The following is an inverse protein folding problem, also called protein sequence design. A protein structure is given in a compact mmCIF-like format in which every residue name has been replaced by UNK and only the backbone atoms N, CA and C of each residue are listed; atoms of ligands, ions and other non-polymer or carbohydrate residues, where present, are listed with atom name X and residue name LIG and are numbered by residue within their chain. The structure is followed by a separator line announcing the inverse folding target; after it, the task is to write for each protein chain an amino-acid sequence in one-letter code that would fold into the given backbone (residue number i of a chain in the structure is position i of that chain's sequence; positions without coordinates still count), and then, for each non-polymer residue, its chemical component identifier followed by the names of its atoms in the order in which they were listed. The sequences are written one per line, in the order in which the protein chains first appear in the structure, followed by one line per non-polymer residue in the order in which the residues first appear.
data_IF_816264480224
#
_entry.id   IF_816264480224
#
_cell.length_a   1.000
_cell.length_b   1.000
_cell.length_c   1.000
_cell.angle_alpha   90.00
_cell.angle_beta   90.00
_cell.angle_gamma   90.00
#
_symmetry.space_group_name_H-M   'P 1'
#
loop_
_entity.id
_entity.type
_entity.pdbx_description
1 polymer ?
#
# COMPACT_ATOMS: atom_id res chain seq x y z
N UNK A 1 -26.58 72.32 34.54
CA UNK A 1 -25.57 72.64 35.63
C UNK A 1 -24.85 71.04 35.25
N UNK A 2 -23.56 71.05 34.57
CA UNK A 2 -22.80 69.83 34.76
C UNK A 2 -23.17 68.31 34.39
N UNK A 3 -22.67 67.69 33.71
CA UNK A 3 -21.66 67.05 33.03
C UNK A 3 -21.34 65.90 33.49
N UNK A 4 -20.61 64.52 32.89
CA UNK A 4 -19.89 63.66 32.81
C UNK A 4 -20.40 62.34 32.82
N UNK A 5 -20.08 61.34 31.48
CA UNK A 5 -20.17 60.37 31.53
C UNK A 5 -19.28 59.09 32.03
N UNK A 6 -19.69 58.02 32.28
CA UNK A 6 -19.48 56.87 32.57
C UNK A 6 -19.45 55.45 31.90
N UNK A 7 -18.39 55.58 31.03
CA UNK A 7 -18.08 54.45 30.10
C UNK A 7 -17.93 53.10 30.98
N UNK A 8 -18.91 51.72 30.70
CA UNK A 8 -18.98 50.97 31.49
C UNK A 8 -18.03 50.05 30.40
N UNK A 9 -17.30 49.19 30.20
CA UNK A 9 -16.39 48.15 29.38
C UNK A 9 -17.33 47.17 29.12
N UNK A 10 -17.75 46.34 28.14
CA UNK A 10 -18.39 45.16 27.96
C UNK A 10 -16.60 44.49 27.44
N UNK A 11 -16.63 43.85 28.62
CA UNK A 11 -15.22 42.83 27.68
C UNK A 11 -16.25 41.45 27.88
N UNK A 12 -16.27 40.85 26.42
CA UNK A 12 -16.56 39.77 26.47
C UNK A 12 -15.49 38.86 26.48
N UNK A 13 -15.99 37.75 27.73
CA UNK A 13 -15.12 36.66 27.54
C UNK A 13 -15.61 35.51 26.41
N UNK A 14 -15.10 35.46 25.48
CA UNK A 14 -15.09 34.17 24.69
C UNK A 14 -15.44 32.73 25.24
N UNK A 15 -16.10 32.34 25.61
CA UNK A 15 -16.03 31.21 26.03
C UNK A 15 -15.47 29.86 25.22
N UNK A 16 -14.55 29.90 24.96
CA UNK A 16 -14.03 28.63 24.05
C UNK A 16 -14.64 26.99 24.63
N UNK A 17 -15.72 26.62 23.61
CA UNK A 17 -16.45 25.87 23.57
C UNK A 17 -15.58 24.66 23.29
N UNK A 18 -15.00 24.33 24.59
CA UNK A 18 -14.05 22.95 24.81
C UNK A 18 -15.43 21.65 25.37
N UNK A 19 -16.17 21.87 24.42
CA UNK A 19 -17.29 20.19 24.01
C UNK A 19 -16.44 19.68 24.79
N UNK A 20 -16.90 19.09 26.02
CA UNK A 20 -16.74 18.19 27.25
C UNK A 20 -16.85 16.72 26.83
N UNK A 21 -15.75 16.31 25.38
CA UNK A 21 -16.25 14.90 25.29
C UNK A 21 -16.64 13.98 26.60
N UNK A 22 -18.00 13.27 26.11
CA UNK A 22 -18.21 12.63 27.20
C UNK A 22 -17.14 11.21 27.94
N UNK A 23 -16.78 11.27 29.39
CA UNK A 23 -15.39 10.45 28.94
C UNK A 23 -15.57 9.30 29.08
N UNK A 24 -14.62 9.07 27.96
CA UNK A 24 -14.72 7.67 27.44
C UNK A 24 -15.07 6.14 28.86
N UNK A 25 -15.76 5.64 28.00
CA UNK A 25 -15.63 4.32 29.34
C UNK A 25 -15.13 3.29 30.06
N UNK A 26 -13.99 3.58 30.95
CA UNK A 26 -12.77 3.17 31.36
C UNK A 26 -12.77 1.48 31.07
N UNK A 27 -12.10 0.68 30.71
CA UNK A 27 -11.64 -0.33 29.73
C UNK A 27 -10.72 -1.00 31.05
N UNK A 28 -9.95 -0.37 31.84
CA UNK A 28 -8.62 -0.86 32.33
C UNK A 28 -9.45 -0.98 34.12
N UNK A 29 -9.48 -2.01 34.49
CA UNK A 29 -9.56 -2.45 36.03
C UNK A 29 -9.30 -1.13 37.14
N UNK A 30 -9.79 -0.83 38.03
CA UNK A 30 -9.87 -0.03 39.06
C UNK A 30 -8.09 0.03 39.23
N UNK A 31 -8.02 -0.90 39.93
CA UNK A 31 -6.76 -1.92 40.12
C UNK A 31 -5.24 -1.30 39.54
N UNK A 32 -5.38 -1.17 38.11
CA UNK A 32 -4.65 -1.00 37.65
C UNK A 32 -3.88 0.56 37.51
N UNK A 33 -4.65 1.53 37.88
CA UNK A 33 -4.51 3.42 38.51
C UNK A 33 -4.42 3.39 39.50
N UNK A 34 -4.70 2.07 40.42
CA UNK A 34 -4.24 2.65 41.57
C UNK A 34 -2.20 1.76 41.54
N UNK A 35 -2.36 1.04 40.79
CA UNK A 35 -0.56 0.71 41.34
C UNK A 35 0.36 1.13 39.75
N UNK A 36 -0.26 2.03 38.39
CA UNK A 36 0.63 1.82 37.52
C UNK A 36 -0.83 2.44 36.54
N UNK A 37 -1.50 3.83 37.16
CA UNK A 37 -1.26 4.54 36.51
C UNK A 37 -1.25 5.53 35.10
N UNK A 38 -0.33 5.25 34.82
CA UNK A 38 0.18 5.44 32.89
C UNK A 38 -0.07 4.34 32.30
N UNK A 39 0.15 3.15 32.83
CA UNK A 39 -0.84 2.01 32.03
C UNK A 39 -2.38 2.01 31.66
N UNK A 40 -3.15 2.09 32.89
CA UNK A 40 -4.37 2.70 32.90
C UNK A 40 -4.61 3.45 31.34
N UNK A 41 -3.88 4.75 31.64
CA UNK A 41 -4.45 5.65 30.47
C UNK A 41 -4.04 4.88 29.39
N UNK A 42 -2.60 4.68 28.63
CA UNK A 42 -2.10 3.76 28.11
C UNK A 42 -3.62 2.78 26.99
N UNK A 43 -4.07 1.91 28.01
CA UNK A 43 -4.66 0.78 27.92
C UNK A 43 -6.16 1.67 27.33
N UNK A 44 -7.13 2.20 28.17
CA UNK A 44 -8.53 3.24 27.94
C UNK A 44 -7.28 4.23 26.58
N UNK A 45 -7.17 5.36 26.41
CA UNK A 45 -7.18 6.08 25.06
C UNK A 45 -6.70 5.81 23.90
N UNK A 46 -5.10 5.01 24.11
CA UNK A 46 -4.61 4.09 22.85
C UNK A 46 -4.97 2.90 22.63
N UNK A 47 -4.69 2.24 23.41
CA UNK A 47 -5.11 0.76 23.09
C UNK A 47 -7.09 0.18 22.56
N UNK A 48 -7.61 0.75 23.94
CA UNK A 48 -8.97 0.44 23.33
C UNK A 48 -9.65 1.67 22.59
N UNK A 49 -9.02 2.77 22.74
CA UNK A 49 -9.63 4.32 22.61
C UNK A 49 -9.07 4.37 20.86
N UNK A 50 -8.12 3.93 20.65
CA UNK A 50 -7.69 4.19 18.78
C UNK A 50 -7.58 2.69 18.46
N UNK A 51 -6.65 2.00 18.73
CA UNK A 51 -5.83 0.88 17.90
C UNK A 51 -6.91 -0.34 17.96
N UNK A 52 -8.16 -0.44 18.87
CA UNK A 52 -9.27 -1.63 18.58
C UNK A 52 -10.16 -0.52 17.42
N UNK A 53 -9.83 0.57 17.36
CA UNK A 53 -11.32 1.65 16.87
C UNK A 53 -10.91 1.72 15.78
N UNK A 54 -9.47 1.26 15.04
CA UNK A 54 -9.50 1.17 13.75
C UNK A 54 -9.91 0.32 12.73
N UNK A 55 -10.31 1.06 11.86
CA UNK A 55 -11.53 0.56 10.86
C UNK A 55 -10.81 -0.67 9.80
N UNK A 56 -9.37 -0.39 9.51
CA UNK A 56 -8.76 -1.40 8.73
C UNK A 56 -8.71 -3.34 8.94
N UNK A 57 -9.31 -3.84 10.19
CA UNK A 57 -9.35 -4.46 10.46
C UNK A 57 -10.35 -4.65 12.00
N UNK A 58 -11.64 -4.75 11.22
CA UNK A 58 -12.75 -5.77 12.24
C UNK A 58 -12.53 -5.98 13.13
N UNK A 59 -13.38 -5.48 14.28
CA UNK A 59 -13.58 -5.91 15.92
C UNK A 59 -13.45 -7.42 15.94
N UNK A 60 -14.06 -8.43 15.04
CA UNK A 60 -14.29 -9.86 14.88
C UNK A 60 -12.61 -10.19 14.74
N UNK A 61 -11.73 -9.60 13.77
CA UNK A 61 -10.75 -10.19 13.24
C UNK A 61 -9.69 -9.36 14.49
N UNK A 62 -9.83 -8.92 14.99
CA UNK A 62 -8.82 -8.17 15.60
C UNK A 62 -8.60 -9.18 17.41
N UNK A 63 -10.20 -9.58 18.14
CA UNK A 63 -10.32 -10.54 18.95
C UNK A 63 -9.69 -11.91 18.17
N UNK A 64 -9.79 -12.58 16.81
CA UNK A 64 -8.91 -13.65 16.56
C UNK A 64 -7.68 -13.18 16.96
N UNK A 65 -7.05 -12.12 16.46
CA UNK A 65 -5.52 -11.97 16.60
C UNK A 65 -5.26 -11.65 17.96
N UNK A 66 -5.93 -11.38 18.54
CA UNK A 66 -5.76 -11.48 19.95
C UNK A 66 -5.88 -12.46 20.71
N UNK A 67 -6.76 -13.29 20.35
CA UNK A 67 -6.96 -14.39 21.52
C UNK A 67 -5.51 -15.41 20.77
N UNK A 68 -5.07 -14.78 19.59
CA UNK A 68 -3.85 -16.03 18.71
C UNK A 68 -2.89 -15.72 19.17
N UNK A 69 -2.77 -14.04 19.89
CA UNK A 69 -1.47 -13.90 20.58
C UNK A 69 -1.11 -14.16 21.89
N UNK A 70 -2.02 -14.06 22.50
CA UNK A 70 -2.17 -14.66 23.93
C UNK A 70 -2.22 -16.27 24.22
N UNK A 71 -2.86 -17.10 23.80
CA UNK A 71 -2.16 -18.25 23.59
C UNK A 71 -0.86 -18.35 23.19
N UNK A 72 -0.22 -17.64 21.87
CA UNK A 72 0.94 -17.90 21.21
C UNK A 72 1.76 -17.86 22.55
N UNK A 73 1.78 -16.81 23.11
CA UNK A 73 3.02 -16.33 24.40
C UNK A 73 2.54 -16.57 25.86
N UNK A 74 1.31 -17.72 25.92
CA UNK A 74 1.43 -18.65 27.37
C UNK A 74 0.84 -17.60 27.73
N UNK A 75 -0.09 -16.49 27.73
CA UNK A 75 -0.61 -15.39 28.59
C UNK A 75 -1.89 -15.67 29.08
N UNK A 76 -2.03 -16.90 30.01
CA UNK A 76 -3.29 -18.11 29.88
C UNK A 76 -4.12 -16.53 30.86
N UNK A 77 -3.49 -16.52 32.15
CA UNK A 77 -4.37 -15.36 32.80
C UNK A 77 -5.61 -14.61 31.98
N UNK A 78 -5.38 -13.76 30.83
CA UNK A 78 -5.76 -13.35 30.03
C UNK A 78 -6.44 -13.52 28.78
N UNK A 79 -6.83 -14.92 28.69
CA UNK A 79 -7.47 -15.56 27.82
C UNK A 79 -8.80 -15.38 28.00
N UNK A 80 -9.50 -15.56 29.20
CA UNK A 80 -10.61 -15.65 29.17
C UNK A 80 -11.61 -14.22 29.03
N UNK A 81 -10.91 -13.07 29.58
CA UNK A 81 -11.41 -11.94 29.22
C UNK A 81 -11.56 -11.73 27.55
N UNK A 82 -10.56 -12.25 26.50
CA UNK A 82 -10.60 -11.80 25.62
C UNK A 82 -11.23 -12.95 25.03
N UNK A 83 -11.45 -14.24 25.15
CA UNK A 83 -12.23 -15.03 24.52
C UNK A 83 -14.18 -14.33 24.93
N UNK A 84 -14.18 -13.59 25.90
CA UNK A 84 -15.64 -12.79 26.31
C UNK A 84 -15.97 -11.92 25.48
N UNK A 85 -14.58 -11.18 24.83
CA UNK A 85 -14.96 -9.83 23.75
C UNK A 85 -14.58 -10.88 22.23
N UNK A 86 -14.33 -11.41 22.40
CA UNK A 86 -14.52 -12.95 20.93
C UNK A 86 -15.73 -12.52 20.44
N UNK A 87 -16.60 -13.18 21.69
CA UNK A 87 -17.68 -13.33 21.41
C UNK A 87 -18.65 -12.57 21.39
N UNK A 88 -18.54 -11.42 22.06
CA UNK A 88 -19.01 -10.52 21.89
C UNK A 88 -19.29 -9.64 20.40
N UNK A 89 -18.08 -9.67 19.94
CA UNK A 89 -17.47 -9.43 18.47
C UNK A 89 -17.51 -10.72 17.52
N UNK A 90 -18.50 -11.35 17.78
CA UNK A 90 -18.86 -12.16 16.30
C UNK A 90 -18.22 -13.61 16.43
N UNK A 91 -17.61 -13.78 16.77
CA UNK A 91 -16.46 -14.97 16.79
C UNK A 91 -17.19 -16.14 17.38
N UNK A 92 -17.23 -17.07 16.72
CA UNK A 92 -18.27 -18.29 16.77
C UNK A 92 -17.41 -19.24 18.10
N UNK A 93 -18.22 -20.13 18.37
CA UNK A 93 -17.49 -20.84 19.75
C UNK A 93 -16.52 -21.95 19.03
N UNK A 94 -16.94 -22.75 17.85
CA UNK A 94 -16.42 -23.40 17.08
C UNK A 94 -15.55 -22.52 16.35
N UNK A 95 -15.35 -21.30 15.73
CA UNK A 95 -14.11 -20.86 15.48
C UNK A 95 -13.22 -20.70 16.50
N UNK A 96 -13.44 -20.35 18.05
CA UNK A 96 -12.51 -20.60 18.95
C UNK A 96 -12.06 -22.16 18.98
N UNK A 97 -12.72 -22.72 19.15
CA UNK A 97 -12.42 -24.12 19.42
C UNK A 97 -10.95 -24.40 18.00
N UNK A 98 -10.70 -24.25 16.95
CA UNK A 98 -10.66 -24.39 15.87
C UNK A 98 -9.11 -23.10 15.58
N UNK A 99 -9.34 -22.36 16.18
CA UNK A 99 -8.37 -21.39 16.57
C UNK A 99 -7.40 -22.30 17.86
N UNK A 100 -7.49 -22.58 18.66
CA UNK A 100 -6.77 -23.24 19.94
C UNK A 100 -6.35 -24.83 18.79
N UNK A 101 -7.18 -25.24 18.20
CA UNK A 101 -6.42 -26.52 17.42
C UNK A 101 -5.85 -26.12 16.43
N UNK A 102 -5.48 -24.89 16.02
CA UNK A 102 -4.52 -24.50 15.01
C UNK A 102 -2.70 -23.92 16.08
N UNK A 103 -3.26 -23.35 16.82
CA UNK A 103 -2.17 -23.05 17.90
C UNK A 103 -0.94 -24.08 18.50
N UNK A 104 -2.20 -25.34 18.93
CA UNK A 104 -1.50 -26.11 19.17
C UNK A 104 -0.35 -27.14 18.06
N UNK A 105 -0.28 -26.65 17.27
CA UNK A 105 0.95 -26.96 16.17
C UNK A 105 1.67 -25.40 16.09
N UNK A 106 1.14 -24.38 15.97
CA UNK A 106 2.10 -23.66 15.90
C UNK A 106 2.67 -22.78 16.91
N UNK A 107 2.22 -22.79 18.38
CA UNK A 107 2.66 -22.52 19.51
C UNK A 107 3.31 -23.74 20.56
N UNK A 108 2.27 -24.93 20.13
CA UNK A 108 2.72 -25.87 21.11
C UNK A 108 1.29 -26.52 21.90
N UNK A 109 1.63 -27.60 22.23
CA UNK A 109 0.42 -28.29 22.89
C UNK A 109 -0.19 -27.63 24.48
N UNK A 110 1.26 -27.34 25.18
CA UNK A 110 0.95 -26.91 26.72
C UNK A 110 0.13 -25.64 26.41
N UNK A 111 0.21 -24.69 25.63
CA UNK A 111 -0.15 -23.34 25.12
C UNK A 111 -1.47 -23.70 24.83
N UNK A 112 -2.36 -24.57 23.93
CA UNK A 112 -3.31 -25.21 23.88
C UNK A 112 -4.35 -25.51 24.48
N UNK A 113 -3.46 -26.38 25.29
CA UNK A 113 -4.00 -27.01 26.66
C UNK A 113 -4.83 -26.07 27.55
N UNK A 114 -3.92 -25.28 28.12
CA UNK A 114 -3.94 -24.36 28.79
C UNK A 114 -5.16 -23.09 28.58
N UNK A 115 -5.16 -23.03 27.29
CA UNK A 115 -6.66 -22.16 26.30
C UNK A 115 -7.74 -22.84 26.55
N UNK A 116 -7.61 -23.95 26.20
CA UNK A 116 -9.00 -25.09 26.54
C UNK A 116 -9.62 -24.94 28.13
N UNK A 117 -8.87 -24.90 29.09
CA UNK A 117 -9.04 -24.37 30.11
C UNK A 117 -9.41 -23.20 30.26
N UNK A 118 -9.21 -22.52 30.13
CA UNK A 118 -9.64 -20.83 30.24
C UNK A 118 -11.14 -20.70 29.72
N UNK A 119 -10.47 -21.12 28.36
CA UNK A 119 -11.96 -20.83 27.21
C UNK A 119 -13.29 -21.85 27.65
N UNK A 120 -13.49 -22.82 28.53
CA UNK A 120 -14.06 -23.58 28.81
C UNK A 120 -14.75 -22.99 30.12
N UNK A 121 -14.33 -22.26 30.78
CA UNK A 121 -14.75 -21.36 31.94
C UNK A 121 -15.39 -20.50 31.25
N UNK A 122 -15.04 -19.57 30.17
CA UNK A 122 -16.11 -18.95 29.67
C UNK A 122 -17.56 -19.06 28.95
N UNK A 123 -17.16 -20.56 28.31
CA UNK A 123 -18.55 -21.24 27.60
C UNK A 123 -19.07 -21.99 28.71
N UNK A 124 -18.64 -22.08 30.23
CA UNK A 124 -19.52 -22.51 30.81
C UNK A 124 -20.23 -21.19 31.40
N UNK A 125 -19.73 -19.98 31.83
CA UNK A 125 -20.19 -18.82 32.53
C UNK A 125 -21.64 -18.33 31.27
N UNK A 126 -21.08 -18.90 29.94
CA UNK A 126 -22.00 -18.06 29.15
C UNK A 126 -23.22 -19.46 28.02
N UNK A 127 -23.14 -20.66 28.98
CA UNK A 127 -24.37 -21.62 28.62
C UNK A 127 -24.00 -22.07 27.47
N UNK A 128 -22.91 -22.14 26.65
CA UNK A 128 -22.43 -22.73 25.36
C UNK A 128 -22.32 -23.96 25.59
N UNK A 129 -22.92 -24.85 24.58
CA UNK A 129 -22.47 -26.35 24.71
C UNK A 129 -21.43 -26.69 24.28
N UNK A 130 -20.71 -27.75 24.37
CA UNK A 130 -19.96 -28.35 23.53
C UNK A 130 -19.67 -28.24 22.09
N UNK A 131 -18.26 -27.46 21.70
CA UNK A 131 -18.40 -27.37 20.39
C UNK A 131 -18.07 -28.69 19.45
N UNK A 132 -17.93 -29.31 18.39
CA UNK A 132 -18.41 -30.18 17.98
C UNK A 132 -17.46 -30.02 16.39
N UNK A 133 -16.38 -30.96 15.59
CA UNK A 133 -15.61 -30.81 14.42
C UNK A 133 -17.36 -30.40 13.64
N UNK A 134 -17.02 -29.55 12.39
CA UNK A 134 -18.02 -28.89 11.34
C UNK A 134 -17.96 -30.63 10.45
N UNK A 135 -19.45 -30.66 9.76
CA UNK A 135 -19.42 -31.70 8.68
C UNK A 135 -19.33 -31.33 7.33
N UNK A 136 -18.40 -30.06 7.63
CA UNK A 136 -18.82 -28.98 6.16
C UNK A 136 -17.58 -29.78 5.42
N UNK A 137 -17.58 -30.03 4.17
CA UNK A 137 -16.43 -30.60 2.64
C UNK A 137 -14.99 -29.95 3.39
N UNK A 138 -13.90 -30.93 3.72
CA UNK A 138 -12.53 -30.25 3.18
C UNK A 138 -12.43 -29.34 2.75
N UNK A 139 -11.65 -27.84 3.10
CA UNK A 139 -10.83 -27.01 2.22
C UNK A 139 -10.12 -27.61 0.75
N UNK A 140 -10.56 -27.29 -0.20
CA UNK A 140 -9.47 -27.79 -1.19
C UNK A 140 -8.59 -26.81 -1.52
N UNK A 141 -7.67 -26.72 -0.82
CA UNK A 141 -5.93 -26.21 -1.64
C UNK A 141 -5.96 -26.32 -3.09
N UNK A 142 -5.17 -25.01 -3.18
CA UNK A 142 -4.68 -25.29 -4.62
C UNK A 142 -4.15 -26.15 -4.98
N UNK A 143 -3.96 -27.44 -6.25
CA UNK A 143 -3.22 -28.20 -6.70
C UNK A 143 -1.69 -27.79 -6.81
N UNK A 144 -1.55 -26.99 -7.71
CA UNK A 144 -0.01 -26.92 -8.31
C UNK A 144 0.64 -26.17 -7.05
N UNK A 145 0.44 -25.35 -6.06
CA UNK A 145 0.77 -24.99 -4.52
C UNK A 145 1.11 -25.75 -4.19
N UNK A 146 -0.12 -26.64 -3.67
CA UNK A 146 0.54 -27.90 -2.65
C UNK A 146 1.42 -28.97 -3.06
N UNK A 147 1.54 -29.47 -4.21
CA UNK A 147 2.79 -30.06 -5.12
C UNK A 147 3.91 -29.72 -4.46
N UNK A 148 3.85 -28.43 -5.29
CA UNK A 148 5.53 -27.44 -5.11
C UNK A 148 5.55 -27.37 -3.35
N UNK A 149 5.00 -27.32 -2.32
CA UNK A 149 4.88 -27.31 -1.28
C UNK A 149 5.27 -28.39 -0.79
N UNK A 150 4.58 -29.63 -1.28
CA UNK A 150 5.13 -30.88 -0.56
C UNK A 150 6.48 -31.16 -1.14
N UNK A 151 7.03 -31.09 -2.13
CA UNK A 151 8.26 -31.23 -2.82
C UNK A 151 9.43 -30.44 -2.04
N UNK A 152 9.00 -28.86 -1.76
CA UNK A 152 10.02 -28.24 -0.75
C UNK A 152 10.36 -28.83 0.68
N UNK A 153 9.23 -29.17 1.04
CA UNK A 153 9.20 -29.64 2.42
C UNK A 153 9.99 -30.90 2.13
N UNK A 154 9.77 -31.95 1.04
CA UNK A 154 10.75 -33.17 1.04
C UNK A 154 12.12 -33.19 0.32
N UNK A 155 12.44 -31.92 -0.01
CA UNK A 155 13.62 -31.27 -0.08
C UNK A 155 14.74 -31.24 0.68
N UNK A 156 14.22 -30.49 1.26
CA UNK A 156 14.65 -29.22 2.54
C UNK A 156 14.67 -29.62 3.66
N UNK A 157 13.62 -30.92 4.35
CA UNK A 157 13.20 -31.15 5.63
C UNK A 157 13.27 -32.57 5.77
N UNK A 158 13.18 -33.61 4.56
CA UNK A 158 12.88 -35.05 4.86
C UNK A 158 14.66 -35.47 5.22
N UNK A 159 15.58 -34.84 4.21
CA UNK A 159 16.61 -35.32 4.53
C UNK A 159 17.52 -35.23 5.75
N UNK A 160 16.91 -34.39 6.88
CA UNK A 160 17.40 -34.17 7.86
C UNK A 160 16.30 -34.47 9.02
N UNK A 161 15.11 -34.58 8.63
CA UNK A 161 13.96 -34.89 9.37
C UNK A 161 13.06 -35.38 9.12
N UNK A 162 13.10 -36.47 8.63
CA UNK A 162 12.01 -37.52 7.59
C UNK A 162 10.29 -37.50 8.17
N UNK A 163 10.72 -37.40 9.62
CA UNK A 163 9.30 -38.06 10.56
C UNK A 163 8.53 -36.19 10.33
N UNK A 164 9.03 -35.54 10.05
CA UNK A 164 8.91 -33.94 10.41
C UNK A 164 7.95 -33.75 9.07
N UNK A 165 8.51 -34.34 8.43
CA UNK A 165 8.49 -33.56 6.65
C UNK A 165 7.03 -34.50 6.47
N UNK A 166 6.87 -36.21 6.66
CA UNK A 166 6.00 -36.55 6.60
C UNK A 166 4.78 -36.08 7.66
N UNK A 167 4.87 -35.85 8.88
CA UNK A 167 3.95 -35.20 9.54
C UNK A 167 3.46 -33.73 8.78
N UNK A 168 4.28 -33.35 8.63
CA UNK A 168 4.05 -31.79 8.06
C UNK A 168 3.26 -32.06 6.38
N UNK A 169 3.60 -33.06 5.64
CA UNK A 169 2.41 -32.87 4.72
C UNK A 169 0.96 -33.86 4.99
N UNK A 170 1.26 -34.54 5.56
CA UNK A 170 -0.19 -35.72 6.17
C UNK A 170 -0.76 -34.69 7.19
N UNK A 171 -0.57 -34.09 7.94
CA UNK A 171 -0.92 -33.63 9.28
C UNK A 171 -1.49 -32.14 9.06
N UNK A 172 -0.53 -31.65 9.00
CA UNK A 172 -0.32 -29.90 8.64
C UNK A 172 -1.63 -29.97 7.52
N UNK A 173 -0.72 -30.37 6.37
CA UNK A 173 -1.07 -29.53 4.60
C UNK A 173 -2.54 -30.49 4.77
N UNK A 174 -2.09 -31.72 4.73
CA UNK A 174 -3.16 -32.81 4.83
C UNK A 174 -4.17 -33.23 5.35
N UNK A 175 -4.48 -32.30 6.53
CA UNK A 175 -5.75 -32.32 7.44
C UNK A 175 -5.84 -30.95 8.11
N UNK A 176 -4.80 -30.69 9.30
CA UNK A 176 -5.29 -29.26 9.54
C UNK A 176 -5.47 -27.90 8.78
N UNK A 177 -4.82 -27.88 7.84
CA UNK A 177 -4.90 -26.35 7.13
C UNK A 177 -6.33 -26.79 5.95
N UNK A 178 -6.83 -27.93 6.05
CA UNK A 178 -8.04 -28.71 5.21
C UNK A 178 -9.76 -28.29 6.25
N UNK A 179 -8.99 -28.22 7.53
CA UNK A 179 -10.32 -28.42 8.13
C UNK A 179 -11.31 -26.74 8.27
N UNK A 180 -12.64 -27.08 7.95
CA UNK A 180 -13.31 -26.01 7.73
C UNK A 180 -13.59 -25.13 8.84
N UNK A 181 -13.69 -25.47 9.78
CA UNK A 181 -13.99 -24.82 11.32
C UNK A 181 -13.34 -23.67 11.55
N UNK A 182 -12.55 -23.40 10.22
CA UNK A 182 -11.66 -21.83 10.62
C UNK A 182 -11.69 -21.42 9.43
N UNK A 183 -12.18 -20.88 8.30
CA UNK A 183 -11.88 -20.13 6.92
C UNK A 183 -10.75 -20.47 6.77
N UNK A 184 -10.27 -20.04 5.35
CA UNK A 184 -8.96 -20.25 4.73
C UNK A 184 -8.34 -19.07 5.35
N UNK A 185 -9.14 -17.81 5.32
CA UNK A 185 -8.21 -16.51 5.24
C UNK A 185 -8.22 -16.66 7.19
N UNK A 186 -9.02 -16.81 7.59
CA UNK A 186 -8.95 -16.51 9.35
C UNK A 186 -7.61 -17.40 9.62
N UNK A 187 -7.88 -18.79 9.07
CA UNK A 187 -6.53 -20.06 9.25
C UNK A 187 -5.18 -19.36 9.28
N UNK A 188 -5.11 -18.44 8.35
CA UNK A 188 -4.06 -17.83 7.84
C UNK A 188 -4.00 -16.37 8.69
N UNK A 189 -4.67 -15.65 9.00
CA UNK A 189 -4.91 -14.50 10.14
C UNK A 189 -3.83 -15.13 11.60
N UNK A 190 -4.67 -16.21 11.73
CA UNK A 190 -4.26 -16.39 13.25
C UNK A 190 -2.81 -17.44 13.32
N UNK A 191 -2.72 -17.95 12.74
CA UNK A 191 -1.23 -18.43 12.20
C UNK A 191 0.00 -17.07 12.20
N UNK A 192 -0.44 -16.44 11.44
CA UNK A 192 0.39 -15.20 10.88
C UNK A 192 0.66 -14.15 12.36
N UNK A 193 -0.86 -14.27 13.08
CA UNK A 193 -1.01 -13.83 14.11
C UNK A 193 0.57 -14.11 15.56
N UNK A 194 0.35 -15.51 15.52
CA UNK A 194 0.98 -16.28 16.64
C UNK A 194 2.64 -15.99 15.92
N UNK A 195 3.14 -16.45 14.74
CA UNK A 195 4.43 -15.72 14.48
C UNK A 195 5.00 -14.86 14.65
N UNK A 196 4.16 -13.66 14.71
CA UNK A 196 4.61 -12.22 15.06
C UNK A 196 4.87 -12.58 16.24
N UNK A 197 4.00 -12.94 17.21
CA UNK A 197 3.82 -12.91 18.94
C UNK A 197 4.87 -13.54 19.55
N UNK A 198 5.14 -14.86 18.64
CA UNK A 198 6.13 -15.46 19.22
C UNK A 198 7.92 -15.39 18.75
N UNK A 199 7.67 -14.19 17.71
CA UNK A 199 9.08 -13.46 17.28
C UNK A 199 9.69 -14.69 16.58
N UNK A 200 8.94 -15.19 15.31
CA UNK A 200 9.47 -15.95 14.14
C UNK A 200 9.51 -15.75 12.71
N UNK A 201 9.81 -14.56 12.66
CA UNK A 201 9.70 -13.99 11.23
C UNK A 201 10.25 -14.75 10.02
N UNK A 202 11.20 -15.96 10.78
CA UNK A 202 11.48 -16.68 9.58
C UNK A 202 10.27 -17.45 8.44
N UNK A 203 9.04 -17.70 9.57
CA UNK A 203 7.63 -18.45 8.67
C UNK A 203 6.92 -17.37 7.86
N UNK A 204 7.16 -16.11 8.21
CA UNK A 204 6.43 -15.31 7.77
C UNK A 204 6.36 -15.21 6.09
N UNK A 205 7.44 -15.66 5.61
CA UNK A 205 7.02 -15.27 4.30
C UNK A 205 6.11 -16.09 3.57
N UNK A 206 5.73 -17.90 4.07
CA UNK A 206 5.26 -18.51 3.78
C UNK A 206 3.38 -18.56 3.80
N UNK A 207 3.55 -17.72 5.41
CA UNK A 207 2.21 -18.11 6.24
C UNK A 207 1.61 -16.36 5.95
N UNK A 208 2.35 -15.53 5.44
CA UNK A 208 1.99 -13.63 4.82
C UNK A 208 1.16 -14.20 3.70
N UNK A 209 1.86 -14.62 2.57
CA UNK A 209 1.67 -14.91 1.16
C UNK A 209 0.29 -15.84 1.10
N UNK A 210 0.64 -17.09 1.63
CA UNK A 210 -0.95 -17.97 1.96
C UNK A 210 -2.23 -16.36 2.69
N UNK A 211 -1.65 -16.48 3.45
CA UNK A 211 -2.96 -15.19 3.84
C UNK A 211 -3.23 -14.42 2.95
N UNK A 212 -2.55 -13.84 1.95
CA UNK A 212 -3.27 -12.91 1.31
C UNK A 212 -3.59 -13.18 -0.25
N UNK A 213 -2.86 -14.78 -0.11
CA UNK A 213 -3.77 -15.65 -1.33
C UNK A 213 -5.33 -16.65 -0.61
N UNK A 214 -5.68 -16.02 0.43
CA UNK A 214 -6.47 -16.49 0.73
C UNK A 214 -7.58 -15.22 1.23
N UNK A 215 -7.00 -14.04 0.44
CA UNK A 215 -7.99 -12.65 0.71
C UNK A 215 -7.23 -12.01 1.78
N UNK A 216 -6.80 -11.82 2.87
CA UNK A 216 -5.84 -11.06 3.59
C UNK A 216 -5.49 -10.09 2.55
N UNK A 217 -6.13 -8.64 3.07
CA UNK A 217 -5.75 -7.53 3.10
C UNK A 217 -4.07 -7.34 2.84
N UNK A 218 -2.89 -6.17 2.26
CA UNK A 218 -1.95 -5.41 2.64
C UNK A 218 -2.25 -4.49 4.23
N UNK A 219 -4.00 -3.86 3.98
CA UNK A 219 -3.74 -3.08 5.02
C UNK A 219 -4.43 -4.08 6.65
N UNK A 220 -4.83 -5.10 6.23
CA UNK A 220 -5.72 -5.93 7.10
C UNK A 220 -4.17 -6.44 7.92
N UNK A 221 -3.02 -7.00 6.80
CA UNK A 221 -1.84 -7.63 7.46
C UNK A 221 -1.34 -6.53 7.80
N UNK A 222 -0.90 -5.35 7.36
CA UNK A 222 -0.42 -3.79 8.45
C UNK A 222 -1.05 -3.86 10.00
N UNK A 223 -2.20 -3.86 9.53
CA UNK A 223 -2.97 -3.97 11.53
C UNK A 223 -2.74 -5.24 12.19
N UNK A 224 -2.56 -6.11 11.70
CA UNK A 224 -2.22 -7.56 12.88
C UNK A 224 -1.11 -7.13 13.40
N UNK A 225 0.37 -6.72 12.71
CA UNK A 225 1.54 -6.14 13.00
C UNK A 225 1.75 -5.07 14.19
N UNK A 226 0.77 -3.91 13.61
CA UNK A 226 0.25 -3.11 14.81
C UNK A 226 -0.51 -3.49 15.97
N UNK A 227 -1.59 -4.59 16.18
CA UNK A 227 -2.58 -4.57 16.89
C UNK A 227 -0.81 -5.51 18.06
N UNK A 228 -0.57 -6.85 17.38
CA UNK A 228 0.30 -7.48 18.01
C UNK A 228 1.39 -6.62 18.57
N UNK A 229 1.86 -5.79 18.35
CA UNK A 229 2.63 -4.87 19.05
C UNK A 229 2.48 -4.28 20.41
N UNK A 230 1.04 -4.10 20.68
CA UNK A 230 0.38 -4.30 22.25
C UNK A 230 0.58 -4.94 23.02
N UNK A 231 -0.18 -6.49 22.30
CA UNK A 231 0.11 -7.86 22.76
C UNK A 231 0.99 -8.66 23.11
N UNK A 232 1.64 -8.54 22.11
CA UNK A 232 3.15 -9.14 22.08
C UNK A 232 4.31 -8.96 22.40
N UNK A 233 4.60 -7.13 22.42
CA UNK A 233 5.95 -6.26 22.79
C UNK A 233 6.26 -5.74 21.58
N UNK A 234 6.46 -4.65 21.09
CA UNK A 234 6.99 -3.71 19.96
C UNK A 234 8.44 -4.62 19.05
N UNK A 235 9.34 -4.93 19.94
CA UNK A 235 10.39 -5.56 19.05
C UNK A 235 9.73 -6.70 18.36
N UNK A 236 9.02 -7.62 18.85
CA UNK A 236 8.09 -8.77 17.72
C UNK A 236 7.51 -7.99 16.78
N UNK A 237 6.88 -6.75 16.73
CA UNK A 237 6.17 -6.22 15.44
C UNK A 237 7.19 -5.49 14.63
N UNK A 238 8.24 -4.87 15.56
CA UNK A 238 9.09 -4.00 14.12
C UNK A 238 9.67 -5.16 14.04
N UNK A 239 10.00 -6.57 14.37
CA UNK A 239 10.56 -7.38 13.37
C UNK A 239 10.38 -8.06 12.47
N UNK A 240 8.67 -8.13 12.24
CA UNK A 240 8.12 -8.39 11.13
C UNK A 240 7.90 -7.51 10.06
N UNK A 241 8.67 -6.21 10.49
CA UNK A 241 8.03 -5.27 9.31
C UNK A 241 8.80 -5.29 8.24
N UNK A 242 9.91 -5.41 8.03
CA UNK A 242 11.05 -5.80 7.11
C UNK A 242 10.93 -7.24 6.18
N UNK A 243 10.00 -8.21 6.90
CA UNK A 243 9.66 -9.42 6.32
C UNK A 243 8.58 -8.83 5.67
N UNK A 244 7.40 -8.13 5.63
CA UNK A 244 6.19 -8.01 5.25
C UNK A 244 6.49 -6.69 4.01
N UNK A 245 7.53 -6.16 4.31
CA UNK A 245 7.84 -5.44 3.06
C UNK A 245 8.06 -5.92 1.81
N UNK A 246 9.35 -6.59 2.35
CA UNK A 246 9.81 -7.74 0.87
C UNK A 246 8.71 -8.28 0.63
N UNK A 247 7.53 -8.96 0.97
CA UNK A 247 6.23 -9.29 0.85
C UNK A 247 5.53 -8.63 -0.35
N UNK A 248 5.20 -7.54 0.59
CA UNK A 248 4.57 -6.44 -0.88
C UNK A 248 5.02 -6.01 -1.75
N UNK A 249 6.16 -6.07 -1.63
CA UNK A 249 6.98 -5.43 -3.04
C UNK A 249 7.09 -6.51 -3.81
N UNK A 250 7.32 -8.05 -3.25
CA UNK A 250 7.39 -9.10 -4.29
C UNK A 250 6.01 -9.16 -4.88
N UNK A 251 5.30 -8.86 -4.38
CA UNK A 251 3.96 -9.16 -4.77
C UNK A 251 3.52 -8.06 -6.07
N UNK A 252 3.72 -7.06 -5.74
CA UNK A 252 3.30 -5.54 -5.94
C UNK A 252 4.34 -5.92 -7.95
N UNK A 253 5.83 -6.39 -7.45
CA UNK A 253 6.44 -6.44 -9.35
C UNK A 253 5.63 -7.78 -9.34
N UNK A 254 5.27 -8.82 -9.18
CA UNK A 254 4.23 -9.64 -9.76
C UNK A 254 3.33 -9.48 -10.33
N UNK A 255 2.65 -8.34 -9.48
CA UNK A 255 1.47 -8.22 -10.14
C UNK A 255 1.50 -6.93 -11.39
N UNK A 256 2.53 -6.08 -11.54
CA UNK A 256 3.12 -5.37 -12.77
C UNK A 256 3.40 -6.10 -13.85
N UNK A 257 3.96 -7.53 -13.43
CA UNK A 257 5.03 -8.15 -14.73
C UNK A 257 3.96 -8.81 -15.16
N UNK A 258 2.87 -9.59 -14.46
CA UNK A 258 1.94 -9.54 -15.11
C UNK A 258 0.38 -9.10 -15.87
N UNK A 259 0.64 -7.42 -15.69
CA UNK A 259 -0.24 -7.06 -16.19
C UNK A 259 0.63 -6.44 -17.28
N UNK A 260 1.78 -6.13 -17.43
CA UNK A 260 2.83 -5.74 -18.49
C UNK A 260 2.56 -7.18 -19.31
N UNK A 261 2.88 -8.56 -18.96
CA UNK A 261 2.33 -9.49 -20.09
C UNK A 261 1.10 -9.47 -20.47
N UNK A 262 -0.21 -9.13 -19.84
CA UNK A 262 -1.16 -9.19 -20.21
C UNK A 262 -1.68 -8.05 -21.11
N UNK A 263 -0.89 -6.98 -21.33
CA UNK A 263 -0.83 -6.10 -22.31
C UNK A 263 -0.36 -6.15 -23.38
N UNK A 264 0.75 -7.07 -23.68
CA UNK A 264 2.03 -7.25 -24.80
C UNK A 264 0.89 -8.48 -25.66
N UNK A 265 -0.62 -8.31 -25.50
CA UNK A 265 -1.38 -9.09 -26.28
C UNK A 265 -2.15 -7.97 -27.70
N UNK A 266 -1.58 -6.81 -27.95
CA UNK A 266 -1.49 -5.97 -28.90
C UNK A 266 -1.22 -6.07 -30.15
N UNK A 267 -1.75 -5.91 -30.98
CA UNK A 267 -1.50 -5.64 -32.64
C UNK A 267 0.21 -4.18 -32.61
N UNK A 268 0.64 -4.88 -33.35
CA UNK A 268 1.83 -3.35 -33.94
C UNK A 268 1.29 -2.54 -34.48
N UNK A 269 0.86 -1.28 -33.93
CA UNK A 269 0.64 0.19 -34.56
C UNK A 269 1.45 0.36 -35.36
N UNK A 270 1.00 0.98 -36.52
CA UNK A 270 2.37 2.06 -36.86
C UNK A 270 1.43 3.39 -37.54
N UNK A 271 1.77 4.38 -36.54
CA UNK A 271 1.60 5.86 -36.62
C UNK A 271 2.29 6.28 -38.21
N UNK A 272 1.36 6.86 -38.71
CA UNK A 272 2.25 7.55 -40.48
C UNK A 272 2.57 8.72 -39.91
N UNK A 273 3.78 9.13 -40.83
CA UNK A 273 4.47 10.55 -40.38
C UNK A 273 3.37 11.53 -40.85
N UNK A 274 2.42 11.85 -41.42
CA UNK A 274 1.65 12.96 -42.32
C UNK A 274 0.05 12.69 -41.33
N UNK A 275 0.14 11.90 -40.54
CA UNK A 275 -1.27 10.95 -39.72
C UNK A 275 -1.42 12.46 -38.85
N UNK A 276 -2.53 12.79 -38.99
CA UNK A 276 -3.66 13.57 -37.86
C UNK A 276 -2.48 15.40 -38.01
N UNK A 277 -2.57 15.74 -38.99
CA UNK A 277 -1.35 16.83 -38.97
C UNK A 277 -2.52 18.20 -38.53
N UNK A 278 -2.02 19.26 -37.92
CA UNK A 278 -2.59 20.32 -37.60
C UNK A 278 -1.74 21.67 -37.23
N UNK A 279 -2.41 22.67 -37.35
CA UNK A 279 -1.90 23.78 -37.30
C UNK A 279 -1.63 23.91 -35.48
N UNK A 280 -0.76 23.68 -34.96
CA UNK A 280 -0.57 24.23 -33.70
C UNK A 280 -1.11 25.52 -32.86
N UNK A 281 -1.78 25.52 -32.05
CA UNK A 281 -2.46 26.10 -30.87
C UNK A 281 -1.13 27.10 -30.71
N UNK A 282 -2.23 28.86 -30.98
CA UNK A 282 -1.93 29.84 -31.12
C UNK A 282 -1.54 30.55 -29.49
N UNK A 283 -2.48 29.62 -28.91
CA UNK A 283 -1.91 30.04 -27.46
C UNK A 283 -0.64 28.96 -26.81
N UNK A 284 -0.10 28.30 -27.04
CA UNK A 284 1.34 27.41 -27.02
C UNK A 284 2.17 27.59 -27.93
N UNK A 285 1.97 28.47 -28.92
CA UNK A 285 2.90 28.52 -30.32
C UNK A 285 3.02 29.85 -30.40
N UNK A 286 4.41 30.73 -30.23
CA UNK A 286 4.52 31.65 -31.63
C UNK A 286 5.17 31.48 -32.77
N UNK A 287 4.32 31.80 -33.89
CA UNK A 287 4.70 31.50 -35.53
C UNK A 287 4.27 30.36 -35.89
N UNK A 288 4.64 30.20 -37.06
CA UNK A 288 3.62 29.17 -37.56
C UNK A 288 4.44 27.21 -37.24
N UNK A 289 3.42 26.88 -36.71
CA UNK A 289 4.04 25.70 -36.10
C UNK A 289 2.84 24.86 -36.26
N UNK A 290 3.44 23.20 -37.14
CA UNK A 290 2.74 22.17 -37.34
C UNK A 290 3.08 20.90 -36.76
N UNK A 291 2.12 20.30 -36.43
CA UNK A 291 1.92 19.26 -35.69
C UNK A 291 1.86 17.89 -36.25
N UNK A 292 2.03 16.45 -36.44
CA UNK A 292 1.84 15.44 -36.81
C UNK A 292 2.03 14.18 -36.32
N UNK A 293 1.57 13.02 -36.82
CA UNK A 293 2.17 11.76 -36.40
C UNK A 293 1.58 11.42 -34.55
N UNK A 294 1.02 12.09 -34.24
CA UNK A 294 0.49 11.94 -33.00
C UNK A 294 0.52 10.49 -32.47
N UNK A 295 0.93 9.92 -31.60
CA UNK A 295 1.65 8.78 -30.68
C UNK A 295 1.37 8.62 -29.18
N UNK A 296 0.55 7.47 -28.92
CA UNK A 296 0.44 7.25 -27.56
C UNK A 296 0.38 5.69 -27.27
N UNK A 297 1.65 5.15 -26.53
CA UNK A 297 1.07 4.09 -26.11
C UNK A 297 -0.09 3.49 -25.40
N UNK A 298 -0.27 2.20 -25.30
CA UNK A 298 -1.16 1.49 -24.54
C UNK A 298 -0.78 1.26 -23.21
N UNK A 299 -1.52 1.69 -21.90
CA UNK A 299 -1.41 1.11 -20.72
C UNK A 299 -0.80 -0.74 -20.20
N UNK A 300 0.32 -0.57 -20.09
CA UNK A 300 1.13 0.38 -18.98
C UNK A 300 1.71 1.48 -19.43
N UNK A 301 2.30 1.27 -20.86
CA UNK A 301 3.14 2.11 -21.44
C UNK A 301 2.39 3.88 -21.22
N UNK A 302 3.39 4.63 -20.80
CA UNK A 302 2.70 6.01 -20.37
C UNK A 302 3.89 7.13 -22.03
N UNK A 303 4.07 6.41 -22.79
CA UNK A 303 5.04 7.41 -23.61
C UNK A 303 3.91 7.66 -24.43
N UNK A 304 4.47 9.41 -25.09
CA UNK A 304 3.53 9.91 -26.18
C UNK A 304 4.01 10.60 -26.67
N UNK A 305 3.58 11.44 -27.83
CA UNK A 305 4.21 12.16 -28.57
C UNK A 305 3.93 12.52 -29.64
N UNK A 306 4.77 13.64 -30.83
CA UNK A 306 4.33 14.00 -31.86
C UNK A 306 5.29 14.64 -32.77
N UNK A 307 5.72 14.62 -34.35
CA UNK A 307 6.24 15.40 -35.11
C UNK A 307 6.07 16.95 -34.29
N UNK A 308 6.73 17.86 -34.48
CA UNK A 308 6.48 19.14 -34.70
C UNK A 308 7.72 20.00 -35.44
N UNK A 309 6.75 20.68 -36.36
CA UNK A 309 7.45 21.40 -37.63
C UNK A 309 7.51 23.15 -36.94
N UNK A 310 8.52 23.31 -37.12
CA UNK A 310 8.68 25.05 -36.85
C UNK A 310 9.03 25.88 -37.80
N UNK A 311 8.11 27.03 -38.40
CA UNK A 311 8.85 27.58 -39.15
C UNK A 311 9.69 28.56 -38.85
N UNK A 312 10.50 29.07 -39.41
CA UNK A 312 11.96 29.78 -38.79
C UNK A 312 11.58 31.12 -38.19
N UNK A 313 11.97 31.21 -37.04
CA UNK A 313 10.67 32.02 -36.00
C UNK A 313 10.23 31.69 -34.82
N UNK A 314 9.58 30.62 -35.44
CA UNK A 314 8.44 30.26 -34.66
C UNK A 314 8.97 29.02 -33.48
N UNK A 315 8.55 28.83 -32.03
CA UNK A 315 8.78 28.09 -30.97
C UNK A 315 7.34 28.20 -29.86
N UNK A 316 8.00 27.25 -28.98
CA UNK A 316 7.29 26.82 -28.32
C UNK A 316 6.55 27.89 -27.15
N UNK A 317 5.71 28.28 -26.49
CA UNK A 317 5.49 29.00 -25.20
C UNK A 317 6.51 27.51 -24.25
N UNK A 318 6.90 29.00 -23.01
CA UNK A 318 7.35 27.95 -21.64
C UNK A 318 6.36 27.13 -21.43
N UNK A 319 7.11 25.97 -21.11
CA UNK A 319 6.23 24.74 -20.48
C UNK A 319 7.22 23.76 -19.21
N UNK A 320 6.52 22.89 -18.65
CA UNK A 320 7.23 21.61 -18.23
C UNK A 320 6.62 20.37 -18.54
N UNK A 321 6.86 19.45 -18.42
CA UNK A 321 6.58 17.78 -18.17
C UNK A 321 6.64 17.11 -16.19
N UNK A 322 6.00 16.74 -15.97
CA UNK A 322 5.55 15.88 -15.22
C UNK A 322 6.85 14.78 -14.85
N UNK A 323 7.25 14.18 -16.16
CA UNK A 323 8.02 13.12 -15.90
C UNK A 323 9.50 13.32 -17.15
N UNK A 324 9.40 14.54 -17.40
CA UNK A 324 10.89 14.85 -18.51
C UNK A 324 10.19 14.61 -19.79
N UNK A 325 11.31 15.19 -20.37
CA UNK A 325 11.01 14.60 -22.34
C UNK A 325 12.00 15.05 -22.80
N UNK A 326 12.33 14.27 -23.96
CA UNK A 326 12.72 13.97 -25.11
C UNK A 326 12.65 14.64 -26.53
N UNK A 327 13.59 15.46 -26.85
CA UNK A 327 13.69 15.41 -28.08
C UNK A 327 14.53 15.30 -29.35
N UNK A 328 13.85 14.75 -30.71
CA UNK A 328 14.94 14.25 -31.28
C UNK A 328 14.77 15.31 -32.66
N UNK A 329 16.06 16.05 -33.01
CA UNK A 329 16.29 17.12 -34.07
C UNK A 329 16.68 16.20 -35.07
N UNK A 330 15.39 16.32 -36.22
CA UNK A 330 15.24 15.19 -37.41
C UNK A 330 15.64 16.38 -38.68
N UNK A 331 15.29 17.47 -38.79
CA UNK A 331 15.76 18.78 -39.89
C UNK A 331 16.06 19.91 -39.27
N UNK A 332 16.55 20.46 -39.91
CA UNK A 332 17.41 22.42 -39.74
C UNK A 332 17.54 22.62 -38.64
N UNK A 333 17.18 23.92 -38.31
CA UNK A 333 18.31 24.57 -37.21
C UNK A 333 17.57 25.21 -36.09
N UNK A 334 17.32 24.46 -34.35
CA UNK A 334 16.52 25.46 -33.78
C UNK A 334 17.51 25.59 -32.62
N UNK A 335 16.91 26.29 -31.45
CA UNK A 335 17.12 26.50 -30.36
C UNK A 335 16.31 25.99 -29.02
N UNK A 336 16.71 25.75 -27.88
CA UNK A 336 16.34 25.08 -26.91
C UNK A 336 17.32 26.22 -25.58
N UNK A 337 15.90 26.27 -24.81
CA UNK A 337 16.34 26.87 -23.28
C UNK A 337 15.97 26.33 -22.11
N UNK A 338 16.81 26.17 -21.39
CA UNK A 338 16.16 26.00 -19.93
C UNK A 338 15.96 27.52 -19.23
N UNK A 339 14.56 28.31 -18.00
CA UNK A 339 14.41 29.38 -17.22
C UNK A 339 16.17 29.06 -16.69
N UNK A 340 16.44 30.65 -16.86
CA UNK A 340 17.66 31.31 -16.35
C UNK A 340 18.69 30.49 -16.92
N UNK A 341 18.82 29.47 -17.70
CA UNK A 341 19.95 29.04 -18.46
C UNK A 341 20.46 29.79 -19.83
N UNK A 342 21.51 28.88 -20.01
CA UNK A 342 21.71 29.88 -21.85
C UNK A 342 20.92 29.12 -22.67
N UNK A 343 20.83 29.91 -24.03
CA UNK A 343 20.13 28.97 -24.94
C UNK A 343 21.27 28.20 -25.73
N UNK A 344 20.87 27.24 -26.08
CA UNK A 344 22.01 25.99 -26.80
C UNK A 344 21.05 26.03 -28.48
N UNK A 345 22.02 25.70 -29.12
CA UNK A 345 21.66 25.55 -30.56
C UNK A 345 21.76 23.99 -30.65
N UNK A 346 20.78 23.60 -31.75
CA UNK A 346 20.45 22.20 -31.98
C UNK A 346 20.17 21.94 -33.60
N UNK A 347 20.42 20.58 -33.92
CA UNK A 347 20.58 20.20 -35.43
C UNK A 347 20.12 19.08 -35.78
N UNK A 348 20.46 18.77 -36.55
CA UNK A 348 19.73 17.26 -37.10
C UNK A 348 20.66 16.30 -36.41
N UNK A 349 20.45 14.87 -35.87
CA UNK A 349 20.80 13.71 -35.13
C UNK A 349 21.08 14.40 -33.44
N UNK A 350 21.02 15.41 -33.19
CA UNK A 350 20.69 16.42 -31.50
C UNK A 350 19.83 15.36 -30.96
N UNK A 351 20.10 14.89 -29.56
CA UNK A 351 18.85 14.02 -28.61
C UNK A 351 18.93 15.51 -27.90
N UNK A 352 17.76 16.03 -27.31
CA UNK A 352 17.64 16.70 -25.75
C UNK A 352 17.08 16.26 -24.84
N UNK A 353 17.47 15.84 -23.82
CA UNK A 353 16.94 15.88 -22.99
C UNK A 353 16.75 16.72 -21.33
N UNK A 354 14.87 16.84 -21.55
CA UNK A 354 14.59 18.28 -20.16
C UNK A 354 14.36 17.10 -19.32
N UNK A 355 15.24 17.53 -18.11
CA UNK A 355 14.40 17.05 -16.68
C UNK A 355 12.91 17.09 -16.54
N UNK A 356 12.59 16.65 -15.51
CA UNK A 356 11.21 16.52 -15.10
C UNK A 356 10.92 17.42 -14.11
N UNK A 357 9.74 18.58 -14.59
CA UNK A 357 9.40 19.91 -13.87
C UNK A 357 10.86 21.29 -14.23
N UNK A 358 11.24 20.95 -15.25
CA UNK A 358 12.40 22.03 -15.60
C UNK A 358 11.63 22.23 -16.84
N UNK A 359 11.55 23.99 -16.47
CA UNK A 359 10.67 24.82 -17.05
C UNK A 359 11.43 25.85 -18.78
N UNK A 360 11.12 25.40 -19.78
CA UNK A 360 11.72 25.36 -20.72
C UNK A 360 10.83 26.00 -21.64
N UNK A 361 11.72 26.18 -23.16
CA UNK A 361 11.24 25.93 -24.51
C UNK A 361 11.70 25.68 -25.39
N UNK A 362 11.18 25.46 -26.66
CA UNK A 362 11.92 25.29 -28.07
C UNK A 362 11.81 25.85 -29.00
N UNK A 363 12.31 26.01 -30.10
CA UNK A 363 12.03 26.30 -31.53
C UNK A 363 12.76 26.68 -32.47
N UNK A 364 12.54 27.02 -33.78
CA UNK A 364 13.58 27.10 -34.65
C UNK A 364 14.18 28.36 -34.41
N UNK A 365 15.64 28.33 -35.27
CA UNK A 365 16.45 29.75 -35.20
C UNK A 365 15.76 30.60 -35.86
N UNK A 366 16.21 31.88 -35.87
CA UNK A 366 16.09 33.15 -36.61
C UNK A 366 15.78 33.05 -37.81
N UNK A 367 16.12 32.46 -38.32
CA UNK A 367 16.69 31.87 -40.15
C UNK A 367 16.41 30.68 -40.50
N UNK A 368 16.22 29.94 -40.22
CA UNK A 368 15.80 28.56 -40.49
C UNK A 368 15.00 27.99 -39.63
N UNK A 369 14.12 26.90 -40.39
CA UNK A 369 12.95 26.18 -39.87
C UNK A 369 13.61 25.02 -39.10
N UNK A 370 12.99 24.07 -38.07
CA UNK A 370 13.35 23.12 -37.46
C UNK A 370 12.25 22.29 -37.28
N UNK A 371 12.32 20.65 -37.42
CA UNK A 371 11.42 19.56 -36.96
C UNK A 371 12.25 19.00 -36.31
N UNK A 372 11.07 18.20 -35.07
CA UNK A 372 11.45 17.49 -34.54
C UNK A 372 10.67 15.99 -34.06
N UNK A 373 10.73 15.19 -33.41
CA UNK A 373 10.13 14.21 -32.62
C UNK A 373 10.22 14.59 -31.35
N UNK A 374 8.80 15.07 -30.51
CA UNK A 374 9.27 14.95 -28.94
C UNK A 374 8.32 14.08 -28.45
N UNK A 375 8.82 13.35 -27.24
CA UNK A 375 8.81 11.81 -26.11
C UNK A 375 8.50 12.70 -25.03
N UNK A 376 7.31 12.49 -24.95
CA UNK A 376 7.31 12.53 -22.98
C UNK A 376 5.85 11.50 -22.70
N UNK A 377 6.66 10.96 -21.08
CA UNK A 377 5.39 10.24 -20.48
C UNK A 377 4.02 11.17 -19.51
N UNK A 378 2.85 10.30 -19.35
CA UNK A 378 1.74 11.46 -19.13
C UNK A 378 2.13 10.94 -17.38
N UNK A 379 1.84 11.79 -16.77
CA UNK A 379 1.40 11.67 -15.60
C UNK A 379 0.01 12.19 -14.87
N UNK A 380 -0.88 11.31 -14.47
CA UNK A 380 -2.39 11.55 -14.27
C UNK A 380 -3.16 12.22 -15.25
N UNK A 381 -3.08 11.55 -16.51
CA UNK A 381 -3.51 12.40 -18.14
C UNK A 381 -2.95 13.39 -18.46
N UNK A 382 -1.91 13.70 -17.75
CA UNK A 382 -1.63 15.10 -18.21
C UNK A 382 0.41 14.93 -18.54
N UNK A 383 1.07 15.46 -19.64
CA UNK A 383 2.00 14.88 -20.25
C UNK A 383 2.76 16.55 -20.04
N UNK A 384 2.22 17.28 -19.93
CA UNK A 384 2.34 19.17 -20.06
C UNK A 384 1.81 19.66 -19.51
N UNK A 385 2.64 20.86 -18.50
CA UNK A 385 1.69 22.35 -18.32
C UNK A 385 2.49 23.14 -18.94
N UNK A 386 1.34 24.05 -19.60
CA UNK A 386 1.67 25.15 -20.41
C UNK A 386 1.78 26.30 -19.53
N UNK A 387 2.75 27.32 -20.06
CA UNK A 387 2.65 28.41 -19.33
C UNK A 387 2.30 29.77 -20.68
N UNK A 388 3.59 31.16 -19.75
CA UNK A 388 3.17 32.22 -20.46
C UNK A 388 4.47 31.89 -21.66
N UNK A 389 4.49 33.12 -23.01
CA UNK A 389 4.55 33.21 -24.37
C UNK A 389 6.47 33.84 -23.91
N UNK A 390 6.98 33.09 -24.81
CA UNK A 390 8.75 33.52 -24.76
C UNK A 390 8.45 34.63 -25.64
N UNK A 391 8.94 35.90 -24.22
CA UNK A 391 8.89 37.02 -25.28
C UNK A 391 9.81 37.07 -26.33
N UNK A 392 9.82 38.18 -27.25
CA UNK A 392 10.82 38.54 -28.89
C UNK A 392 11.73 38.99 -28.10
N UNK A 393 12.03 39.58 -26.92
CA UNK A 393 13.51 39.80 -25.89
C UNK A 393 14.32 38.86 -25.91
N UNK A 394 13.65 37.56 -25.11
CA UNK A 394 13.98 36.43 -24.63
C UNK A 394 14.38 36.06 -25.71
N UNK A 395 13.51 35.64 -27.16
CA UNK A 395 14.16 35.05 -28.23
C UNK A 395 15.24 35.59 -28.37
N UNK A 396 14.94 36.68 -29.43
CA UNK A 396 16.29 37.53 -29.83
C UNK A 396 17.31 37.19 -28.71
N UNK A 397 17.73 37.00 -28.24
CA UNK A 397 19.02 36.68 -27.34
C UNK A 397 19.62 35.76 -27.89
N UNK A 398 18.71 34.32 -28.47
CA UNK A 398 19.61 32.82 -29.31
C UNK A 398 19.67 33.88 -30.59
N UNK A 399 19.53 35.43 -31.33
CA UNK A 399 20.43 35.64 -32.22
C UNK A 399 22.35 35.74 -32.30
N UNK A 400 22.64 35.81 -31.01
CA UNK A 400 23.81 36.34 -30.57
C UNK A 400 24.99 34.35 -30.59
N UNK A 401 24.08 33.44 -30.46
CA UNK A 401 24.88 32.24 -30.39
C UNK A 401 24.36 31.65 -31.56
N UNK A 402 23.87 32.39 -33.18
CA UNK A 402 23.72 31.59 -34.43
C UNK A 402 25.05 31.84 -35.73
#
# INVERSE_FOLDING_TARGET
MNKIAATVAISALAATGVEAQEPRARVAPPVVYDVAPGLGHFTDDVLFGEVWERGELPPRDRSLVTVATLISTGKAAQIGSHVRRALDNDVAPDEIGELITQLAFYAGWPNAISAVTETKKVFDERDIAPVGNSAAARIELEAAAETARAAAVNANVAPTAPTLADLTNRVLFGDLWRRPDLSARDRSLVTMAALIAIGQPEQLPFHTNRAMDNGLTRAEASEVVTHVAFYAGWPRAMSAVPVLQRIFDSRGNALQRSAAQSAASGDLKITRANQGSAKASKQHFTGEVETSGFYQGDAPARIGGATVSFSAGARTAWHTHPLGQTLFIISGQGWVQEEGGPIEKVGPGDVVWIPPLAKHWHGASADEAMTHFAVAESLNGSAVTWMEKVSDEDYGKGRQID
#
